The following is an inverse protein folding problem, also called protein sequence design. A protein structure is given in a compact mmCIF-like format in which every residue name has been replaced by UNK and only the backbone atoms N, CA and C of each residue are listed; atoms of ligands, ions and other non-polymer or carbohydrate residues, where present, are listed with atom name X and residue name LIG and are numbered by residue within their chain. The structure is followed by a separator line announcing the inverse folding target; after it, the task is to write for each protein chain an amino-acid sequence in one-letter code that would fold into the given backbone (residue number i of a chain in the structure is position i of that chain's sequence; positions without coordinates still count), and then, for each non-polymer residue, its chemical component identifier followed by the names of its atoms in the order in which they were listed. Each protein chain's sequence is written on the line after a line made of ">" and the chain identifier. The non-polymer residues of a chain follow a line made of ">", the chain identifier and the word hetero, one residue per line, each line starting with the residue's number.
data_IF_748992567563
#
_entry.id   IF_748992567563
#
_cell.length_a   1.000
_cell.length_b   1.000
_cell.length_c   1.000
_cell.angle_alpha   90.00
_cell.angle_beta   90.00
_cell.angle_gamma   90.00
#
_symmetry.space_group_name_H-M   'P 1'
#
loop_
_entity.id
_entity.type
_entity.pdbx_description
1 polymer ?
#
# COMPACT_ATOMS: atom_id res chain seq x y z
N UNK A 1 24.83 -16.40 21.90
CA UNK A 1 25.66 -15.78 21.81
C UNK A 1 26.19 -15.06 20.26
N UNK A 2 25.50 -13.83 19.81
CA UNK A 2 26.01 -13.94 18.35
C UNK A 2 27.49 -13.67 17.64
N UNK A 3 27.74 -14.05 16.55
CA UNK A 3 29.16 -14.07 16.48
C UNK A 3 29.12 -12.25 15.86
N UNK A 4 30.48 -12.16 16.39
CA UNK A 4 30.87 -10.43 15.85
C UNK A 4 30.31 -10.07 14.59
N UNK A 5 30.94 -10.99 13.73
CA UNK A 5 30.29 -10.37 12.10
C UNK A 5 28.64 -10.33 11.74
N UNK A 6 27.97 -10.90 12.98
CA UNK A 6 26.42 -11.00 12.16
C UNK A 6 25.90 -10.03 13.09
N UNK A 7 26.55 -9.46 14.36
CA UNK A 7 26.36 -7.94 14.65
C UNK A 7 27.31 -6.73 13.55
N UNK A 8 28.11 -7.23 13.17
CA UNK A 8 28.63 -6.02 12.56
C UNK A 8 27.61 -5.97 10.93
N UNK A 9 27.29 -7.07 10.43
CA UNK A 9 26.44 -7.03 9.17
C UNK A 9 24.85 -6.06 9.52
N UNK A 10 24.54 -6.61 10.80
CA UNK A 10 23.00 -6.15 11.38
C UNK A 10 23.32 -4.82 11.18
N UNK A 11 23.81 -3.74 12.56
CA UNK A 11 25.01 -2.72 11.72
C UNK A 11 25.27 -2.04 10.94
N UNK A 12 25.36 -2.39 10.39
CA UNK A 12 25.47 -2.18 8.56
C UNK A 12 24.23 -1.88 7.75
N UNK A 13 23.22 -2.77 8.08
CA UNK A 13 21.57 -2.78 7.37
C UNK A 13 21.04 -1.85 7.84
N UNK A 14 20.95 -1.75 9.58
CA UNK A 14 20.66 -0.46 10.23
C UNK A 14 20.89 0.75 9.41
N UNK A 15 21.96 1.48 9.84
CA UNK A 15 22.74 2.48 9.15
C UNK A 15 22.49 2.66 7.41
N UNK A 16 22.71 1.60 6.37
CA UNK A 16 22.12 1.99 5.08
C UNK A 16 20.60 1.77 4.98
N UNK A 17 19.87 1.70 5.94
CA UNK A 17 18.41 2.30 6.27
C UNK A 17 17.95 3.23 6.56
N UNK A 18 18.53 3.42 7.39
CA UNK A 18 18.68 5.26 7.82
C UNK A 18 18.90 6.18 6.70
N UNK A 19 19.90 6.06 6.08
CA UNK A 19 20.42 6.85 5.18
C UNK A 19 19.51 7.14 4.13
N UNK A 20 18.96 5.67 3.81
CA UNK A 20 17.87 5.56 2.56
C UNK A 20 16.58 6.39 2.92
N UNK A 21 16.10 5.95 4.17
CA UNK A 21 14.82 6.89 4.75
C UNK A 21 15.00 8.30 4.51
N UNK A 22 16.28 8.88 5.22
CA UNK A 22 16.79 10.21 4.92
C UNK A 22 16.67 10.86 3.97
N UNK A 23 17.20 10.17 3.02
CA UNK A 23 17.12 10.86 1.74
C UNK A 23 16.05 10.45 0.65
N UNK A 24 15.00 9.50 1.04
CA UNK A 24 13.62 9.37 0.25
C UNK A 24 12.39 10.39 1.36
N UNK A 25 13.24 10.96 2.52
CA UNK A 25 11.95 11.66 3.34
C UNK A 25 11.10 10.99 3.87
N UNK A 26 11.28 9.35 4.20
CA UNK A 26 10.11 8.67 4.11
C UNK A 26 9.48 9.32 5.77
N UNK A 27 8.06 8.76 6.17
CA UNK A 27 6.83 9.53 6.89
C UNK A 27 7.47 8.09 8.12
N UNK A 28 7.62 7.23 7.82
CA UNK A 28 7.60 6.10 8.83
C UNK A 28 9.49 5.31 8.41
N UNK A 29 9.70 4.53 9.92
CA UNK A 29 11.03 3.76 9.53
C UNK A 29 10.24 2.42 8.66
N UNK A 30 11.39 1.58 8.13
CA UNK A 30 11.75 0.57 7.21
C UNK A 30 10.83 -0.55 7.97
N UNK A 31 10.22 -1.04 7.32
CA UNK A 31 9.24 -2.36 7.47
C UNK A 31 10.19 -3.84 8.35
N UNK A 32 11.45 -3.75 8.27
CA UNK A 32 12.78 -4.37 9.22
C UNK A 32 12.46 -3.89 10.52
N UNK A 33 12.04 -2.79 11.00
CA UNK A 33 12.25 -1.50 12.52
C UNK A 33 11.08 -1.94 13.13
N UNK A 34 9.67 -1.52 11.92
CA UNK A 34 8.36 -1.76 12.71
C UNK A 34 7.71 -3.15 12.47
N UNK A 35 7.97 -3.75 11.44
CA UNK A 35 7.09 -4.97 11.37
C UNK A 35 5.78 -4.64 10.56
N UNK A 36 5.57 -3.33 9.95
CA UNK A 36 4.27 -2.52 10.04
C UNK A 36 3.74 -2.25 8.48
N UNK A 37 2.95 -2.49 7.63
CA UNK A 37 2.98 -1.60 6.74
C UNK A 37 1.39 -0.63 6.86
N UNK A 38 1.08 0.45 5.82
CA UNK A 38 0.67 1.34 6.30
C UNK A 38 -0.59 1.20 5.26
N UNK A 39 -1.95 1.43 5.85
CA UNK A 39 -3.02 1.50 5.38
C UNK A 39 -3.84 2.19 5.19
N UNK A 40 -4.15 2.95 4.68
CA UNK A 40 -5.51 4.39 4.61
C UNK A 40 -6.49 4.13 4.31
N UNK A 41 -7.81 4.31 5.59
CA UNK A 41 -8.75 3.73 5.86
C UNK A 41 -9.75 5.57 5.62
N UNK A 42 -11.20 5.35 5.55
CA UNK A 42 -11.88 6.59 6.06
C UNK A 42 -12.45 6.96 7.30
N UNK A 43 -12.44 7.97 7.91
CA UNK A 43 -12.17 8.11 9.31
C UNK A 43 -13.31 7.87 10.35
N UNK A 44 -14.70 7.69 9.12
CA UNK A 44 -15.83 7.10 9.32
C UNK A 44 -16.20 5.42 9.59
N UNK A 45 -15.40 4.90 8.99
CA UNK A 45 -14.49 2.96 9.07
C UNK A 45 -14.16 2.81 10.44
N UNK A 46 -13.59 4.40 10.88
CA UNK A 46 -12.41 3.51 11.76
C UNK A 46 -12.52 3.05 13.12
N UNK A 47 -14.21 3.08 13.70
CA UNK A 47 -14.63 2.79 14.86
C UNK A 47 -14.87 1.06 14.47
N UNK A 48 -15.69 0.81 12.85
CA UNK A 48 -16.07 -0.52 12.57
C UNK A 48 -14.34 -1.53 12.66
N UNK A 49 -13.59 -0.35 11.97
CA UNK A 49 -12.19 -1.64 11.98
C UNK A 49 -11.45 -1.83 13.49
N UNK A 50 -11.39 -0.89 13.84
CA UNK A 50 -10.84 -1.04 15.61
C UNK A 50 -11.95 -2.13 16.31
N UNK A 51 -13.09 -2.48 15.98
CA UNK A 51 -14.46 -3.59 16.61
C UNK A 51 -13.86 -4.59 16.30
N UNK A 52 -14.46 -5.13 14.52
CA UNK A 52 -14.22 -5.86 14.06
C UNK A 52 -12.80 -6.41 12.94
N UNK A 53 -11.83 -5.61 12.90
CA UNK A 53 -11.15 -5.57 12.11
C UNK A 53 -11.08 -5.27 10.37
N UNK A 54 -10.04 -5.82 9.88
CA UNK A 54 -10.24 -5.63 7.70
C UNK A 54 -10.69 -6.81 7.38
N UNK A 55 -11.64 -7.32 6.79
CA UNK A 55 -12.02 -8.37 6.24
C UNK A 55 -11.41 -8.56 4.97
N UNK A 56 -11.07 -9.62 4.74
CA UNK A 56 -10.32 -9.85 3.07
C UNK A 56 -11.58 -10.00 2.32
N UNK A 57 -11.38 -9.97 0.86
CA UNK A 57 -12.27 -9.35 0.00
C UNK A 57 -13.87 -8.97 0.44
N UNK A 58 -13.55 -7.95 1.26
CA UNK A 58 -15.36 -7.35 1.61
C UNK A 58 -14.81 -5.76 0.98
N UNK A 59 -15.46 -6.21 -0.48
CA UNK A 59 -15.47 -4.59 -1.05
C UNK A 59 -16.53 -3.45 -1.53
N UNK A 60 -17.32 -4.03 0.07
CA UNK A 60 -18.80 -3.28 0.68
C UNK A 60 -18.68 -1.43 -0.20
N UNK A 61 -17.51 -0.86 -0.11
CA UNK A 61 -16.69 0.78 -0.10
C UNK A 61 -16.55 1.10 -1.80
N UNK A 62 -16.04 -0.23 -2.30
CA UNK A 62 -15.38 0.11 -3.82
C UNK A 62 -16.06 -0.78 -4.41
N UNK A 63 -17.29 -1.24 -4.50
CA UNK A 63 -18.09 -2.09 -5.74
C UNK A 63 -18.19 -1.30 -6.85
N UNK A 64 -18.54 -0.10 -7.12
CA UNK A 64 -19.28 0.16 -8.23
C UNK A 64 -18.46 1.03 -9.06
N UNK A 65 -16.83 1.65 -8.30
CA UNK A 65 -15.91 2.46 -9.22
C UNK A 65 -14.86 1.44 -9.35
N UNK A 66 -13.93 1.02 -8.98
CA UNK A 66 -12.83 0.14 -8.94
C UNK A 66 -12.50 -1.33 -9.04
N UNK A 67 -13.87 -2.26 -9.58
CA UNK A 67 -13.63 -3.46 -9.76
C UNK A 67 -13.44 -3.64 -11.13
N UNK A 68 -14.14 -2.66 -12.39
CA UNK A 68 -13.09 -3.18 -13.10
C UNK A 68 -12.25 -3.03 -14.08
N UNK A 69 -11.35 -2.13 -13.13
CA UNK A 69 -10.10 -1.46 -13.00
C UNK A 69 -8.97 -2.39 -12.34
N UNK A 70 -9.56 -3.88 -11.46
CA UNK A 70 -8.89 -4.82 -11.00
C UNK A 70 -9.20 -5.69 -11.83
N UNK A 71 -10.49 -6.03 -12.33
CA UNK A 71 -10.91 -6.91 -13.19
C UNK A 71 -9.35 -6.72 -14.67
N UNK A 72 -8.89 -5.88 -14.83
CA UNK A 72 -8.30 -5.32 -16.05
C UNK A 72 -7.28 -5.97 -15.69
N UNK A 73 -6.48 -5.90 -14.72
CA UNK A 73 -5.02 -6.24 -14.18
C UNK A 73 -5.20 -7.92 -13.57
N UNK A 74 -6.08 -8.23 -13.21
CA UNK A 74 -6.06 -9.78 -12.76
C UNK A 74 -6.27 -10.70 -14.29
N UNK A 75 -6.71 -10.05 -15.50
CA UNK A 75 -6.81 -10.62 -16.79
C UNK A 75 -5.29 -10.58 -17.58
N UNK A 76 -4.64 -9.39 -16.88
CA UNK A 76 -3.18 -9.79 -17.39
C UNK A 76 -2.00 -10.71 -16.46
N UNK A 77 -2.45 -10.81 -15.33
CA UNK A 77 -1.63 -11.75 -14.54
C UNK A 77 -1.15 -13.05 -15.49
N UNK A 78 0.33 -13.27 -15.05
CA UNK A 78 0.91 -14.56 -15.55
C UNK A 78 0.76 -15.55 -15.17
N UNK A 79 0.61 -17.45 -15.63
CA UNK A 79 0.32 -18.37 -14.72
C UNK A 79 1.27 -18.43 -13.94
N UNK A 80 2.84 -17.86 -13.96
CA UNK A 80 3.48 -18.32 -12.64
C UNK A 80 3.59 -17.59 -11.67
N UNK A 81 2.77 -16.25 -11.53
CA UNK A 81 2.03 -16.05 -10.22
C UNK A 81 1.00 -16.82 -10.00
N UNK A 82 0.88 -16.90 -8.27
CA UNK A 82 0.45 -18.11 -7.52
C UNK A 82 -1.05 -17.66 -7.61
N UNK A 83 -2.13 -18.41 -7.79
CA UNK A 83 -3.30 -18.08 -8.19
C UNK A 83 -3.99 -17.20 -6.67
N UNK A 84 -3.82 -17.51 -5.97
CA UNK A 84 -4.41 -16.74 -4.67
C UNK A 84 -3.74 -15.39 -5.02
N UNK A 85 -3.07 -14.85 -5.56
CA UNK A 85 -2.86 -13.45 -5.61
C UNK A 85 -3.78 -12.88 -6.86
N UNK A 86 -4.94 -12.38 -6.44
CA UNK A 86 -6.08 -12.08 -7.22
C UNK A 86 -6.22 -10.25 -6.21
N UNK A 87 -6.17 -9.24 -6.99
CA UNK A 87 -5.71 -8.44 -6.87
C UNK A 87 -7.03 -7.34 -6.92
N UNK A 88 -8.17 -7.95 -7.29
CA UNK A 88 -9.57 -7.61 -7.13
C UNK A 88 -9.73 -8.27 -5.65
N UNK A 89 -9.22 -9.40 -5.15
CA UNK A 89 -9.71 -9.34 -3.37
C UNK A 89 -8.40 -8.62 -2.52
N UNK A 90 -7.64 -8.13 -2.58
CA UNK A 90 -6.42 -7.95 -1.75
C UNK A 90 -7.06 -6.47 -0.77
N UNK A 91 -6.76 -6.38 0.32
CA UNK A 91 -6.45 -5.33 1.24
C UNK A 91 -4.90 -4.73 0.73
N UNK A 92 -5.35 -3.02 0.49
CA UNK A 92 -4.05 -2.34 -0.10
C UNK A 92 -3.87 -1.77 1.47
N UNK A 93 -2.32 -1.78 1.02
CA UNK A 93 -1.33 -0.87 1.92
C UNK A 93 0.18 -0.69 1.34
N UNK A 94 0.49 0.10 1.89
CA UNK A 94 1.85 1.00 1.53
C UNK A 94 3.00 0.29 2.71
N UNK A 95 4.24 -0.33 1.79
CA UNK A 95 5.77 -0.54 2.78
C UNK A 95 5.84 1.30 3.54
N UNK A 96 5.75 1.88 3.34
CA UNK A 96 6.01 4.04 3.47
C UNK A 96 5.19 4.56 2.56
N UNK A 97 5.14 5.67 3.40
CA UNK A 97 5.16 7.21 2.44
C UNK A 97 6.23 7.92 2.64
N UNK A 98 6.19 9.07 1.23
CA UNK A 98 7.31 10.39 1.92
C UNK A 98 6.51 11.00 2.77
N UNK A 99 6.63 11.72 3.42
CA UNK A 99 6.99 12.85 3.94
C UNK A 99 5.79 13.95 3.50
N UNK A 100 5.79 14.25 2.39
CA UNK A 100 5.27 15.12 1.44
C UNK A 100 3.99 14.52 0.61
N UNK A 101 3.49 13.30 0.94
CA UNK A 101 2.54 11.92 0.40
C UNK A 101 1.40 13.05 0.59
N UNK A 102 0.32 13.25 -0.53
CA UNK A 102 -1.06 14.05 -0.14
C UNK A 102 -1.64 12.89 0.01
N UNK A 103 -2.31 12.93 1.37
CA UNK A 103 -3.21 12.19 1.76
C UNK A 103 -4.68 12.88 1.83
N UNK A 104 -5.72 11.78 1.01
CA UNK A 104 -6.95 12.35 1.76
C UNK A 104 -7.53 13.08 2.89
N UNK A 105 -7.94 14.05 2.73
CA UNK A 105 -8.66 14.60 3.94
C UNK A 105 -9.82 13.51 4.85
N UNK A 106 -9.97 13.63 6.06
CA UNK A 106 -11.02 12.90 6.62
C UNK A 106 -10.43 11.03 6.51
N UNK A 107 -9.44 10.87 6.27
CA UNK A 107 -8.96 9.99 6.49
C UNK A 107 -8.28 9.78 7.71
N UNK A 108 -7.63 7.94 7.92
CA UNK A 108 -7.12 7.49 8.61
C UNK A 108 -5.97 6.83 8.77
N UNK A 109 -4.27 6.79 8.93
CA UNK A 109 -3.51 6.31 8.76
C UNK A 109 -3.06 4.79 9.82
N UNK A 110 -3.15 4.25 9.62
CA UNK A 110 -3.92 2.45 10.54
C UNK A 110 -1.71 1.70 9.93
N UNK A 111 -1.29 1.48 10.91
CA UNK A 111 -0.08 0.02 11.10
C UNK A 111 -0.55 -1.01 11.39
N UNK A 112 -0.52 -2.01 10.09
CA UNK A 112 -1.03 -3.28 10.33
C UNK A 112 -0.26 -4.29 10.86
N UNK A 113 -0.58 -5.00 11.24
CA UNK A 113 0.60 -6.02 11.38
C UNK A 113 0.02 -7.41 10.13
N UNK A 114 0.80 -7.92 9.31
CA UNK A 114 0.24 -8.74 8.32
C UNK A 114 0.91 -10.15 8.31
N UNK A 115 0.67 -11.50 7.88
CA UNK A 115 1.19 -12.48 7.05
C UNK A 115 1.92 -12.28 6.01
N UNK A 116 3.40 -12.14 5.96
CA UNK A 116 4.03 -11.84 5.14
C UNK A 116 4.19 -13.03 3.72
N UNK A 117 3.74 -14.12 4.26
CA UNK A 117 3.43 -15.37 3.10
C UNK A 117 2.25 -15.12 2.59
N UNK A 118 1.46 -14.60 2.71
CA UNK A 118 -0.32 -13.89 2.02
C UNK A 118 -0.35 -12.35 1.66
N UNK A 119 1.25 -11.57 1.35
CA UNK A 119 1.37 -10.87 1.02
C UNK A 119 2.05 -10.36 -0.49
N UNK A 120 1.82 -9.78 -1.11
CA UNK A 120 2.52 -9.24 -2.64
C UNK A 120 2.62 -8.02 -2.74
N UNK A 121 3.54 -7.68 -3.57
CA UNK A 121 4.20 -6.22 -3.68
C UNK A 121 4.18 -5.76 -5.20
N UNK A 122 3.26 -5.03 -5.52
CA UNK A 122 3.55 -4.50 -7.02
C UNK A 122 3.86 -3.04 -7.05
N UNK A 123 4.19 -2.53 -8.21
CA UNK A 123 4.43 -0.98 -8.60
C UNK A 123 3.26 -0.30 -8.71
N UNK A 124 2.88 0.64 -8.12
CA UNK A 124 1.41 1.04 -7.97
C UNK A 124 1.76 2.46 -8.91
N UNK A 125 2.49 2.63 -9.69
CA UNK A 125 2.19 3.83 -10.57
C UNK A 125 2.03 3.64 -11.78
N UNK A 126 2.61 2.01 -11.91
CA UNK A 126 1.75 1.63 -13.76
C UNK A 126 0.35 0.97 -13.28
N UNK A 127 -0.27 0.97 -11.93
CA UNK A 127 -1.54 0.98 -11.71
C UNK A 127 -2.14 1.99 -11.90
N UNK A 128 -1.60 3.34 -11.15
CA UNK A 128 -2.18 4.48 -11.12
C UNK A 128 -2.37 5.22 -12.74
N UNK A 129 -1.32 5.32 -13.68
CA UNK A 129 -1.38 5.77 -15.27
C UNK A 129 -2.56 4.92 -15.54
N UNK A 130 -3.02 3.62 -15.36
CA UNK A 130 -4.10 3.12 -16.45
C UNK A 130 -5.31 3.70 -15.78
N UNK A 131 -5.78 3.80 -14.36
CA UNK A 131 -7.18 4.55 -13.83
C UNK A 131 -8.29 4.96 -14.87
N UNK A 132 -7.78 6.85 -15.04
CA UNK A 132 -8.56 7.48 -15.61
C UNK A 132 -8.61 7.06 -17.22
N UNK A 133 -7.54 6.51 -17.52
CA UNK A 133 -8.13 5.72 -19.32
C UNK A 133 -9.07 4.74 -19.29
N UNK A 134 -9.36 3.76 -17.99
CA UNK A 134 -9.78 2.79 -18.02
C UNK A 134 -11.64 3.20 -17.41
N UNK A 135 -11.56 4.65 -16.81
CA UNK A 135 -12.80 4.81 -16.61
C UNK A 135 -13.40 5.64 -17.39
N UNK A 136 -12.81 6.30 -18.87
CA UNK A 136 -12.41 7.50 -19.33
C UNK A 136 -13.18 6.97 -21.08
N UNK A 137 -12.70 5.86 -20.73
CA UNK A 137 -12.83 5.10 -22.31
C UNK A 137 -13.93 4.89 -22.76
N UNK A 138 -15.23 4.99 -22.33
CA UNK A 138 -16.74 4.99 -22.06
C UNK A 138 -17.45 6.24 -22.54
N UNK A 139 -16.87 7.58 -21.80
CA UNK A 139 -16.89 8.94 -22.00
C UNK A 139 -16.70 9.10 -23.94
N UNK A 140 -18.04 9.92 -24.16
CA UNK A 140 -18.10 10.41 -25.87
C UNK A 140 -16.44 11.38 -26.39
N UNK A 141 -16.24 12.10 -25.26
CA UNK A 141 -15.01 13.35 -25.55
C UNK A 141 -13.46 12.64 -25.39
N UNK A 142 -13.55 11.62 -24.50
CA UNK A 142 -11.84 10.62 -24.34
C UNK A 142 -12.53 9.47 -25.01
N UNK A 143 -12.73 9.51 -26.79
CA UNK A 143 -12.71 8.80 -27.27
C UNK A 143 -11.46 8.10 -27.46
N UNK A 144 -10.01 8.33 -27.76
CA UNK A 144 -8.78 7.90 -27.76
C UNK A 144 -8.07 6.99 -26.45
N UNK A 145 -9.36 6.94 -25.01
CA UNK A 145 -8.92 6.35 -24.19
C UNK A 145 -9.19 4.70 -24.15
N UNK A 146 -10.35 4.78 -25.12
CA UNK A 146 -10.04 2.85 -25.54
C UNK A 146 -9.07 2.84 -26.54
N UNK A 147 -8.28 3.57 -27.24
CA UNK A 147 -7.19 3.48 -28.02
C UNK A 147 -6.09 2.99 -27.14
N UNK A 148 -5.60 4.00 -26.13
CA UNK A 148 -4.75 3.94 -25.42
C UNK A 148 -4.79 2.67 -24.80
N UNK A 149 -5.81 1.65 -23.88
CA UNK A 149 -6.15 1.23 -22.85
C UNK A 149 -5.29 -0.03 -23.99
N UNK A 150 -5.58 -0.44 -25.32
CA UNK A 150 -5.48 -1.58 -26.36
C UNK A 150 -4.01 -1.74 -26.63
N UNK A 151 -3.02 0.33 -26.74
CA UNK A 151 -2.05 -0.08 -27.10
C UNK A 151 -1.22 -0.01 -26.44
N UNK A 152 -1.20 0.54 -24.94
CA UNK A 152 -0.38 0.68 -24.01
C UNK A 152 -0.55 0.43 -22.73
N UNK A 153 -2.02 0.64 -22.53
CA UNK A 153 -2.87 -0.23 -20.85
C UNK A 153 -2.20 -1.29 -21.27
N UNK A 154 -2.82 -2.87 -22.03
CA UNK A 154 -1.88 -4.15 -22.26
C UNK A 154 -0.53 -4.48 -21.50
N UNK A 155 0.24 -3.45 -22.19
CA UNK A 155 1.67 -3.84 -21.90
C UNK A 155 2.32 -2.99 -20.25
N UNK A 156 1.56 -2.26 -19.72
CA UNK A 156 1.92 -1.38 -18.86
C UNK A 156 1.16 -2.60 -17.54
N UNK A 157 0.06 -3.29 -17.79
CA UNK A 157 -0.78 -4.10 -16.83
C UNK A 157 -0.30 -5.12 -17.07
N UNK A 158 0.52 -5.90 -17.73
CA UNK A 158 1.47 -7.23 -17.93
C UNK A 158 2.66 -7.19 -17.34
N UNK A 159 3.43 -5.45 -17.49
CA UNK A 159 4.55 -5.49 -16.94
C UNK A 159 4.36 -4.80 -15.06
N UNK A 160 3.35 -4.56 -14.63
CA UNK A 160 2.48 -4.66 -13.45
C UNK A 160 3.11 -5.95 -12.50
N UNK A 161 2.29 -6.85 -13.23
CA UNK A 161 2.98 -8.04 -12.80
C UNK A 161 4.29 -8.74 -12.66
N UNK A 162 4.74 -8.66 -13.86
CA UNK A 162 6.54 -8.71 -14.39
C UNK A 162 7.44 -8.02 -13.38
N UNK A 163 6.82 -6.94 -12.99
CA UNK A 163 7.73 -6.39 -11.77
C UNK A 163 7.13 -6.40 -10.29
N UNK A 164 5.92 -7.37 -10.25
CA UNK A 164 5.52 -7.51 -9.28
C UNK A 164 6.52 -8.76 -8.37
N UNK A 165 6.66 -9.18 -7.22
CA UNK A 165 6.71 -10.11 -6.22
C UNK A 165 6.08 -10.52 -5.40
N UNK A 166 6.57 -11.97 -4.41
CA UNK A 166 6.40 -12.24 -2.71
C UNK A 166 6.57 -11.26 -1.87
N UNK A 167 6.16 -10.46 -0.88
CA UNK A 167 6.69 -9.74 0.42
C UNK A 167 7.88 -10.19 0.50
N UNK A 168 8.14 -11.58 0.91
CA UNK A 168 9.02 -12.45 1.36
C UNK A 168 10.61 -12.12 0.51
N UNK A 169 10.05 -11.96 -0.94
CA UNK A 169 11.18 -11.94 -1.99
C UNK A 169 11.67 -10.89 -1.90
N UNK A 170 10.74 -9.64 -1.53
CA UNK A 170 11.37 -8.22 -1.88
C UNK A 170 11.72 -7.77 -0.74
N UNK A 171 11.37 -8.66 0.73
CA UNK A 171 12.50 -7.92 1.66
C UNK A 171 14.00 -7.89 1.49
N UNK A 172 14.22 -9.47 0.77
CA UNK A 172 15.54 -9.65 0.34
C UNK A 172 15.79 -8.86 -1.17
N UNK A 173 15.16 -8.47 -2.14
CA UNK A 173 15.29 -7.80 -3.01
C UNK A 173 15.03 -6.02 -2.89
N UNK A 174 14.48 -5.72 -1.96
CA UNK A 174 13.97 -4.24 -1.90
C UNK A 174 13.49 -3.24 -2.88
N UNK A 175 12.85 -4.60 -3.62
CA UNK A 175 12.01 -3.48 -5.03
C UNK A 175 11.85 -2.15 -5.12
N UNK A 176 10.78 -2.50 -3.53
CA UNK A 176 10.02 -0.84 -3.03
C UNK A 176 11.11 0.27 -2.41
N UNK A 177 12.45 0.10 -2.68
CA UNK A 177 13.50 0.84 -2.26
C UNK A 177 14.13 1.51 -3.36
N UNK A 178 13.13 1.15 -4.93
CA UNK A 178 13.61 1.72 -6.10
C UNK A 178 13.00 3.18 -6.58
N UNK A 179 13.82 3.84 -7.13
CA UNK A 179 13.15 5.46 -7.29
C UNK A 179 12.06 5.17 -8.07
N UNK A 180 11.73 4.12 -9.48
CA UNK A 180 10.87 4.06 -10.22
C UNK A 180 9.43 3.36 -9.75
N UNK A 181 10.09 2.67 -8.48
CA UNK A 181 8.98 1.46 -7.91
C UNK A 181 8.35 2.40 -6.47
N UNK A 182 6.18 2.68 -6.52
CA UNK A 182 5.85 3.43 -5.63
C UNK A 182 5.19 2.31 -5.24
N UNK A 183 5.28 1.58 -4.39
CA UNK A 183 5.60 0.48 -3.40
C UNK A 183 3.63 -0.02 -2.92
N UNK A 184 3.14 -0.91 -3.62
CA UNK A 184 1.96 -1.04 -2.77
C UNK A 184 1.77 -2.21 -2.60
N UNK A 185 0.95 -2.73 -1.11
CA UNK A 185 1.20 -4.18 -0.27
C UNK A 185 -0.43 -4.56 -1.34
N UNK A 186 -0.60 -5.85 -1.93
CA UNK A 186 -1.96 -6.67 -1.44
C UNK A 186 -1.53 -7.34 -0.50
N UNK A 187 -2.57 -7.69 0.49
CA UNK A 187 -2.80 -8.16 1.46
C UNK A 187 -3.91 -9.08 0.85
N UNK A 188 -3.61 -10.45 1.09
CA UNK A 188 -4.60 -11.62 0.93
C UNK A 188 -4.97 -12.19 1.88
N UNK A 189 -5.69 -11.51 3.20
CA UNK A 189 -5.77 -12.46 4.18
C UNK A 189 -6.56 -11.18 5.37
N UNK A 190 -7.29 -11.38 6.54
CA UNK A 190 -8.08 -10.53 7.00
C UNK A 190 -7.15 -9.98 7.91
N UNK A 191 -7.11 -8.79 8.44
CA UNK A 191 -6.59 -8.50 9.46
C UNK A 191 -7.38 -8.06 10.30
N UNK A 192 -7.23 -9.18 11.91
CA UNK A 192 -7.57 -8.82 13.17
C UNK A 192 -7.57 -7.44 13.82
N UNK A 193 -8.24 -7.49 14.72
CA UNK A 193 -8.44 -5.87 15.59
C UNK A 193 -7.40 -5.36 15.93
N UNK A 194 -6.49 -6.46 16.95
CA UNK A 194 -5.43 -6.61 17.38
C UNK A 194 -3.77 -6.51 17.15
N UNK A 195 -4.02 -6.92 15.86
CA UNK A 195 -2.85 -6.70 14.61
C UNK A 195 -3.10 -4.96 13.83
N UNK A 196 -3.90 -4.03 14.14
CA UNK A 196 -4.43 -2.75 13.88
C UNK A 196 -3.99 -1.40 14.74
N UNK A 197 -3.21 -0.47 14.30
CA UNK A 197 -2.56 0.39 15.38
C UNK A 197 -2.79 1.75 14.48
N UNK A 198 -3.92 2.49 14.90
CA UNK A 198 -4.35 3.57 14.56
C UNK A 198 -2.83 4.84 14.94
N UNK A 199 -2.16 5.69 13.78
CA UNK A 199 -0.70 5.81 14.08
C UNK A 199 -0.98 8.01 13.50
N UNK A 200 -2.12 8.13 12.99
CA UNK A 200 -2.53 9.35 12.47
C UNK A 200 -3.94 9.32 11.82
N UNK A 201 -4.70 11.16 11.91
CA UNK A 201 -5.63 11.08 12.09
C UNK A 201 -4.98 12.57 10.72
N UNK A 202 -5.81 12.26 9.07
CA UNK A 202 -5.59 13.19 8.28
C UNK A 202 -7.03 14.27 8.13
N UNK A 203 -7.06 15.21 8.63
CA UNK A 203 -8.11 16.29 8.45
C UNK A 203 -7.46 17.25 7.37
N UNK A 204 -8.82 18.53 7.10
CA UNK A 204 -8.36 19.24 5.79
C UNK A 204 -7.25 19.83 5.80
N UNK A 205 -6.81 20.46 7.19
CA UNK A 205 -5.47 21.43 7.27
C UNK A 205 -4.18 20.91 8.00
N UNK A 206 -4.59 19.25 8.47
CA UNK A 206 -3.43 18.47 9.85
C UNK A 206 -3.38 17.37 9.19
N UNK A 207 -1.95 16.73 9.24
CA UNK A 207 -2.35 15.30 9.96
C UNK A 207 -1.74 15.31 11.42
N UNK A 208 -2.58 14.77 11.97
CA UNK A 208 -1.68 14.75 14.12
C UNK A 208 -2.08 13.11 14.21
N UNK A 209 -1.63 12.93 14.85
CA UNK A 209 -0.88 11.40 15.71
C UNK A 209 -2.48 11.77 16.90
N UNK A 210 -2.80 10.45 16.99
CA UNK A 210 -3.87 9.65 17.87
C UNK A 210 -3.77 10.56 19.06
N UNK A 211 -2.57 10.46 19.90
CA UNK A 211 -2.62 11.23 21.00
C UNK A 211 -2.65 12.78 21.22
N UNK A 212 -1.65 13.47 20.14
CA UNK A 212 -2.35 14.94 19.84
C UNK A 212 -3.74 14.72 19.69
N UNK A 213 -4.68 14.47 19.38
CA UNK A 213 -5.71 14.54 19.12
C UNK A 213 -6.30 14.37 20.36
N UNK A 214 -5.95 13.07 21.04
CA UNK A 214 -6.61 12.71 22.62
C UNK A 214 -6.25 14.68 23.12
N UNK A 215 -5.56 15.07 23.11
CA UNK A 215 -5.00 15.98 24.28
C UNK A 215 -5.70 17.30 23.58
N UNK A 216 -5.70 17.37 22.00
CA UNK A 216 -6.49 18.58 22.19
C UNK A 216 -8.29 18.38 22.67
N UNK A 217 -9.10 17.49 22.50
CA UNK A 217 -10.05 16.89 22.52
C UNK A 217 -10.89 16.60 24.20
N UNK A 218 -9.46 16.77 25.35
CA UNK A 218 -9.40 17.04 26.54
C UNK A 218 -9.26 18.33 26.86
N UNK A 219 -8.59 19.28 25.99
CA UNK A 219 -8.89 20.75 26.27
C UNK A 219 -7.32 20.95 27.01
N UNK A 220 -6.71 19.83 26.87
CA UNK A 220 -4.87 20.04 27.48
C UNK A 220 -4.01 21.14 26.52
N UNK A 221 -4.66 22.49 26.30
CA UNK A 221 -3.99 23.46 25.54
C UNK A 221 -4.40 24.72 26.17
#
# INVERSE_FOLDING_TARGET
>A
MMCKKAKNLVKYILMYNEDWERRLNLLFKDYNSTGLVYHIANINDLKEILEKGITYDHKSTYRDRYIEFHKFFDSLKPDYIPDWVIRQKAIFASMNFKKEHYFHSHSVILGLKVDINKCWIANENLANSLYEPLVLKDIKDFKFAKQYIENIGVKQGRRYWETSLSFVDNLSKRMDKREDYDEEVLIFHSIEPKDIIPLYIVSDHKMLTIDEWKSILKGDR
#
